data_IF_334744015189
#
_entry.id   IF_334744015189
#
_cell.length_a   1.000
_cell.length_b   1.000
_cell.length_c   1.000
_cell.angle_alpha   90.00
_cell.angle_beta   90.00
_cell.angle_gamma   90.00
#
_symmetry.space_group_name_H-M   'P 1'
#
loop_
_entity.id
_entity.type
_entity.pdbx_description
1 polymer ?
#
# COMPACT_ATOMS: atom_id res chain seq x y z
N UNK A 1 31.12 -21.78 -8.86
CA UNK A 1 29.93 -21.40 -7.72
C UNK A 1 28.76 -22.64 -8.01
N UNK A 2 28.84 -23.40 -6.71
CA UNK A 2 27.76 -24.10 -6.69
C UNK A 2 26.79 -24.55 -5.36
N UNK A 3 26.13 -23.12 -5.52
CA UNK A 3 25.52 -22.76 -3.75
C UNK A 3 24.25 -23.37 -4.58
N UNK A 4 23.65 -24.39 -3.74
CA UNK A 4 21.68 -25.01 -4.43
C UNK A 4 21.10 -23.35 -3.78
N UNK A 5 20.46 -23.54 -4.58
CA UNK A 5 18.76 -22.22 -4.24
C UNK A 5 18.24 -22.49 -3.28
N UNK A 6 18.17 -23.65 -2.12
CA UNK A 6 17.79 -23.39 -0.88
C UNK A 6 18.59 -22.56 0.12
N UNK A 7 19.74 -22.53 -0.18
CA UNK A 7 20.39 -21.29 0.52
C UNK A 7 20.32 -20.02 0.72
N UNK A 8 19.60 -19.69 -0.27
CA UNK A 8 19.41 -18.35 -0.88
C UNK A 8 17.87 -17.92 -0.37
N UNK A 9 16.88 -19.67 -0.33
CA UNK A 9 15.70 -19.29 -0.33
C UNK A 9 15.94 -19.02 1.64
N UNK A 10 16.48 -19.95 2.41
CA UNK A 10 16.59 -19.81 4.10
C UNK A 10 17.90 -18.40 4.07
N UNK A 11 19.00 -17.76 3.20
CA UNK A 11 18.95 -16.36 3.54
C UNK A 11 18.34 -15.37 3.18
N UNK A 12 17.11 -15.80 2.05
CA UNK A 12 15.73 -14.51 2.23
C UNK A 12 15.45 -14.56 3.46
N UNK A 13 14.48 -15.68 3.81
CA UNK A 13 13.69 -15.75 4.99
C UNK A 13 14.41 -15.72 6.37
N UNK A 14 15.40 -15.69 7.04
CA UNK A 14 16.36 -15.03 7.70
C UNK A 14 16.50 -13.42 7.83
N UNK A 15 17.05 -12.44 6.50
CA UNK A 15 17.17 -11.58 6.54
C UNK A 15 15.44 -10.60 6.77
N UNK A 16 14.56 -11.33 6.44
CA UNK A 16 13.05 -10.89 5.91
C UNK A 16 12.66 -10.75 7.64
N UNK A 17 13.14 -12.10 8.72
CA UNK A 17 12.39 -12.09 9.90
C UNK A 17 13.71 -11.29 11.21
N UNK A 18 14.95 -11.42 10.41
CA UNK A 18 15.51 -11.17 11.42
C UNK A 18 15.98 -12.29 12.54
N UNK A 19 15.32 -13.27 12.37
CA UNK A 19 15.26 -14.02 13.71
C UNK A 19 15.57 -15.76 12.87
N UNK A 20 15.94 -16.27 13.40
CA UNK A 20 16.65 -17.98 13.01
C UNK A 20 15.58 -18.47 13.13
N UNK A 21 15.03 -18.53 14.51
CA UNK A 21 13.49 -19.80 14.89
C UNK A 21 12.30 -19.37 14.08
N UNK A 22 12.08 -17.88 13.69
CA UNK A 22 11.18 -17.93 12.81
C UNK A 22 11.19 -18.06 11.76
N UNK A 23 12.28 -18.40 10.98
CA UNK A 23 12.46 -18.47 9.56
C UNK A 23 12.60 -19.54 9.76
N UNK A 24 13.15 -20.47 10.25
CA UNK A 24 12.85 -22.07 10.72
C UNK A 24 11.41 -22.23 10.64
N UNK A 25 10.59 -21.89 11.63
CA UNK A 25 9.49 -21.97 11.35
C UNK A 25 8.19 -22.32 10.26
N UNK A 26 8.91 -20.90 9.69
CA UNK A 26 8.17 -20.76 8.39
C UNK A 26 8.45 -21.40 7.01
N UNK A 27 9.80 -22.22 7.33
CA UNK A 27 10.22 -22.77 6.17
C UNK A 27 10.11 -24.16 6.39
N UNK A 28 9.39 -24.39 7.28
CA UNK A 28 8.92 -25.86 8.31
C UNK A 28 10.33 -26.96 8.19
N UNK A 29 11.65 -25.83 9.05
CA UNK A 29 12.99 -26.81 9.09
C UNK A 29 13.33 -26.64 10.70
N UNK A 30 14.34 -27.26 11.00
CA UNK A 30 14.77 -26.81 12.44
C UNK A 30 15.75 -25.29 12.66
N UNK A 31 15.29 -24.80 13.40
CA UNK A 31 16.79 -23.56 13.36
C UNK A 31 18.14 -24.50 13.70
N UNK A 32 18.62 -25.28 13.78
CA UNK A 32 20.06 -25.54 13.40
C UNK A 32 20.59 -26.22 12.40
N UNK A 33 19.32 -26.49 11.53
CA UNK A 33 19.53 -26.81 9.74
C UNK A 33 19.86 -25.12 9.51
N UNK A 34 18.92 -24.21 9.67
CA UNK A 34 18.83 -23.12 8.79
C UNK A 34 20.51 -22.08 9.06
N UNK A 35 21.16 -22.11 10.52
CA UNK A 35 22.26 -22.13 11.35
C UNK A 35 23.37 -22.61 10.15
N UNK A 36 23.27 -23.78 9.59
CA UNK A 36 24.19 -24.78 9.07
C UNK A 36 24.38 -23.89 7.65
N UNK A 37 22.99 -23.62 7.00
CA UNK A 37 22.84 -23.40 5.68
C UNK A 37 23.24 -21.82 5.78
N UNK A 38 23.10 -21.00 6.42
CA UNK A 38 23.43 -20.20 6.46
C UNK A 38 25.30 -19.81 6.45
N UNK A 39 25.73 -20.69 7.50
CA UNK A 39 27.03 -20.98 7.40
C UNK A 39 28.11 -21.21 6.41
N UNK A 40 27.50 -22.25 5.49
CA UNK A 40 27.37 -22.76 4.39
C UNK A 40 27.61 -21.49 3.44
N UNK A 41 26.45 -21.00 3.42
CA UNK A 41 26.22 -19.98 2.48
C UNK A 41 27.67 -19.17 2.50
N UNK A 42 27.80 -18.07 3.53
CA UNK A 42 28.96 -17.43 4.15
C UNK A 42 30.31 -17.84 3.45
N UNK A 43 30.29 -19.04 3.82
CA UNK A 43 31.59 -19.46 3.73
C UNK A 43 32.00 -19.89 2.13
N UNK A 44 31.09 -20.11 1.08
CA UNK A 44 31.13 -20.43 0.00
C UNK A 44 30.94 -19.08 -0.92
N UNK A 45 30.43 -18.07 -0.21
CA UNK A 45 30.89 -16.36 -0.45
C UNK A 45 32.11 -15.71 -0.39
N UNK A 46 32.71 -16.31 1.22
CA UNK A 46 34.12 -15.89 1.49
C UNK A 46 33.50 -14.31 2.33
N UNK A 47 32.14 -13.97 2.83
CA UNK A 47 31.90 -13.28 3.30
C UNK A 47 31.10 -13.47 4.63
N UNK A 48 31.19 -12.57 5.35
CA UNK A 48 29.90 -12.81 6.33
C UNK A 48 28.56 -11.87 6.04
N UNK A 49 27.51 -12.47 5.66
CA UNK A 49 26.07 -11.79 5.54
C UNK A 49 25.38 -11.15 7.07
N UNK A 50 25.23 -11.91 8.01
CA UNK A 50 24.64 -11.48 9.23
C UNK A 50 25.83 -11.52 10.52
N UNK A 51 25.85 -10.59 11.57
CA UNK A 51 26.04 -10.56 12.41
C UNK A 51 24.84 -10.82 13.87
N UNK A 52 25.16 -10.93 14.60
CA UNK A 52 24.36 -11.17 15.97
C UNK A 52 24.08 -10.13 17.04
N UNK A 53 23.23 -9.60 16.91
CA UNK A 53 22.80 -8.59 17.58
C UNK A 53 21.98 -9.00 19.38
N UNK A 54 21.56 -8.30 19.95
CA UNK A 54 20.97 -8.58 20.86
C UNK A 54 19.31 -8.11 20.92
N UNK A 55 18.86 -7.95 19.10
CA UNK A 55 17.60 -8.63 18.93
C UNK A 55 17.32 -9.35 17.83
N UNK A 56 18.17 -9.87 17.66
CA UNK A 56 18.77 -11.14 16.81
C UNK A 56 19.54 -11.03 15.77
N UNK A 57 19.09 -11.24 14.43
CA UNK A 57 20.23 -11.38 13.40
C UNK A 57 19.87 -9.74 12.50
N UNK A 58 21.18 -9.02 12.37
CA UNK A 58 21.23 -7.85 11.66
C UNK A 58 22.31 -8.25 10.03
N UNK A 59 21.69 -8.08 9.15
CA UNK A 59 22.75 -7.87 7.85
C UNK A 59 23.72 -6.81 8.01
N UNK A 60 25.24 -7.45 7.21
CA UNK A 60 26.49 -6.82 7.41
C UNK A 60 26.24 -5.74 6.31
N UNK A 61 26.70 -4.91 5.69
CA UNK A 61 26.53 -3.94 4.34
C UNK A 61 27.03 -4.73 3.39
N UNK A 62 28.12 -6.49 3.52
CA UNK A 62 27.56 -7.05 2.23
C UNK A 62 26.25 -8.03 2.33
N UNK A 63 26.10 -8.04 3.19
CA UNK A 63 23.63 -8.88 3.54
C UNK A 63 23.37 -7.59 2.97
N UNK A 64 23.13 -6.79 3.19
CA UNK A 64 22.44 -5.65 2.57
C UNK A 64 22.28 -5.66 1.07
N UNK A 65 23.85 -5.32 0.69
CA UNK A 65 23.62 -5.59 -1.02
C UNK A 65 23.57 -7.23 -1.55
N UNK A 66 23.48 -8.43 -0.98
CA UNK A 66 23.08 -9.43 -0.85
C UNK A 66 21.76 -9.56 -1.46
N UNK A 67 21.44 -9.30 -0.34
CA UNK A 67 19.71 -9.32 0.42
C UNK A 67 18.90 -8.55 -0.82
N UNK A 68 19.49 -7.39 -1.59
CA UNK A 68 18.65 -6.59 -2.58
C UNK A 68 18.24 -7.45 -3.98
N UNK A 69 19.41 -8.29 -4.39
CA UNK A 69 19.38 -9.28 -5.52
C UNK A 69 18.73 -10.30 -4.73
N UNK A 70 18.56 -11.13 -4.13
CA UNK A 70 17.96 -11.94 -3.62
C UNK A 70 16.52 -12.00 -3.52
N UNK A 71 15.94 -10.81 -2.71
CA UNK A 71 14.86 -10.34 -2.78
C UNK A 71 14.21 -10.01 -3.67
N UNK A 72 14.72 -9.26 -4.79
CA UNK A 72 13.95 -9.15 -6.22
C UNK A 72 13.47 -10.79 -6.59
N UNK A 73 14.50 -11.56 -6.63
CA UNK A 73 14.64 -13.12 -7.35
C UNK A 73 13.99 -14.11 -6.40
N UNK A 74 13.92 -14.51 -5.72
CA UNK A 74 13.68 -15.41 -4.51
C UNK A 74 11.67 -15.30 -4.98
N UNK A 75 10.91 -13.92 -4.67
CA UNK A 75 9.42 -14.03 -4.94
C UNK A 75 9.12 -14.65 -6.09
N UNK A 76 9.84 -14.35 -7.28
CA UNK A 76 9.75 -14.53 -8.41
C UNK A 76 9.50 -16.20 -8.48
N UNK A 77 10.24 -16.83 -8.00
CA UNK A 77 10.61 -18.01 -7.80
C UNK A 77 8.92 -18.53 -7.42
N UNK A 78 8.67 -17.90 -5.98
CA UNK A 78 7.39 -18.74 -5.09
C UNK A 78 6.33 -18.83 -6.24
N UNK A 79 6.12 -17.10 -6.99
CA UNK A 79 5.03 -16.97 -7.96
C UNK A 79 5.30 -17.85 -9.45
N UNK A 80 6.18 -18.15 -9.81
CA UNK A 80 6.55 -19.06 -10.50
C UNK A 80 5.69 -20.54 -10.60
N UNK A 81 5.92 -21.02 -8.96
CA UNK A 81 5.33 -21.87 -8.57
C UNK A 81 3.57 -21.88 -7.98
N UNK A 82 3.38 -20.84 -7.90
CA UNK A 82 1.93 -20.67 -7.51
C UNK A 82 1.45 -20.92 -8.86
N UNK A 83 2.07 -19.85 -9.81
CA UNK A 83 1.09 -19.91 -11.14
C UNK A 83 0.91 -21.04 -11.96
N UNK A 84 1.88 -22.01 -11.81
CA UNK A 84 1.85 -22.95 -12.36
C UNK A 84 0.52 -23.95 -12.12
N UNK A 85 0.61 -24.19 -10.82
CA UNK A 85 -0.72 -24.48 -10.12
C UNK A 85 -1.99 -23.43 -10.66
N UNK A 86 -1.92 -22.51 -10.63
CA UNK A 86 -3.33 -21.28 -11.35
C UNK A 86 -3.55 -21.92 -12.49
N UNK A 87 -1.93 -22.42 -13.49
CA UNK A 87 -2.26 -22.52 -15.18
C UNK A 87 -3.41 -23.73 -15.46
N UNK A 88 -3.67 -24.51 -14.38
CA UNK A 88 -4.66 -25.81 -14.20
C UNK A 88 -6.05 -25.80 -13.99
N UNK A 89 -6.32 -24.29 -13.15
CA UNK A 89 -7.70 -24.06 -13.64
C UNK A 89 -7.63 -22.38 -13.07
N UNK A 90 -8.70 -21.52 -13.97
CA UNK A 90 -9.22 -19.93 -13.90
C UNK A 90 -10.11 -20.26 -12.05
N UNK A 91 -10.38 -21.67 -11.68
CA UNK A 91 -10.89 -21.16 -10.94
C UNK A 91 -10.51 -21.09 -9.14
N UNK A 92 -8.88 -21.45 -9.15
CA UNK A 92 -8.32 -21.11 -7.59
C UNK A 92 -7.37 -20.85 -7.73
N UNK A 93 -7.27 -19.25 -7.95
CA UNK A 93 -5.78 -18.39 -8.53
C UNK A 93 -5.91 -17.81 -7.04
N UNK A 94 -4.36 -17.07 -6.54
CA UNK A 94 -4.29 -16.08 -6.03
C UNK A 94 -3.95 -15.04 -6.99
N UNK A 95 -4.58 -13.69 -6.21
CA UNK A 95 -4.08 -12.28 -7.00
C UNK A 95 -3.35 -11.42 -5.95
N UNK A 96 -2.28 -11.34 -6.18
CA UNK A 96 -1.31 -10.18 -4.84
C UNK A 96 -1.96 -8.58 -5.77
N UNK A 97 -1.86 -7.94 -4.15
CA UNK A 97 -2.23 -6.46 -5.01
C UNK A 97 -1.55 -5.58 -3.89
N UNK A 98 -1.07 -4.53 -4.35
CA UNK A 98 -0.55 -3.45 -3.25
C UNK A 98 -1.44 -2.49 -3.48
N UNK A 99 -2.51 -1.45 -2.73
CA UNK A 99 -3.25 -0.79 -2.77
C UNK A 99 -3.00 0.70 -1.48
N UNK A 100 -3.63 1.83 -2.08
CA UNK A 100 -3.85 2.73 -0.52
C UNK A 100 -5.31 2.39 -0.07
N UNK A 101 -5.34 2.78 0.99
CA UNK A 101 -6.98 2.93 1.70
C UNK A 101 -7.82 3.44 0.76
N UNK A 102 -6.98 4.89 0.33
CA UNK A 102 -8.41 5.63 -0.69
C UNK A 102 -8.43 4.51 -1.83
N UNK A 103 -7.76 3.84 -2.58
CA UNK A 103 -8.18 2.63 -3.79
C UNK A 103 -9.02 2.05 -3.65
N UNK A 104 -8.41 1.13 -2.09
CA UNK A 104 -9.04 0.33 -1.85
C UNK A 104 -11.52 0.99 -1.08
N UNK A 105 -11.12 2.01 -0.60
CA UNK A 105 -12.61 1.90 -0.29
C UNK A 105 -13.14 3.10 -1.36
N UNK A 106 -12.71 3.50 -2.03
CA UNK A 106 -13.16 4.04 -3.52
C UNK A 106 -13.61 3.31 -4.49
N UNK A 107 -12.63 2.70 -4.48
CA UNK A 107 -12.81 1.56 -6.12
C UNK A 107 -12.59 0.06 -6.04
N UNK A 108 -11.78 -0.20 -5.73
CA UNK A 108 -11.06 -1.63 -5.49
C UNK A 108 -12.17 -2.79 -4.72
N UNK A 109 -12.78 -2.40 -3.64
CA UNK A 109 -13.56 -3.53 -2.93
C UNK A 109 -14.65 -3.78 -3.64
N UNK A 110 -15.61 -2.78 -4.24
CA UNK A 110 -16.38 -2.64 -5.12
C UNK A 110 -16.27 -3.78 -6.46
N UNK A 111 -14.94 -3.85 -6.73
CA UNK A 111 -14.56 -4.53 -8.38
C UNK A 111 -14.23 -5.75 -7.27
N UNK A 112 -13.67 -6.01 -6.60
CA UNK A 112 -13.50 -7.33 -5.81
C UNK A 112 -14.87 -8.00 -5.71
N UNK A 113 -15.36 -7.83 -5.31
CA UNK A 113 -17.35 -8.01 -5.19
C UNK A 113 -17.36 -8.54 -6.00
N UNK A 114 -17.81 -7.90 -7.59
CA UNK A 114 -18.14 -8.28 -8.34
C UNK A 114 -17.20 -9.22 -8.99
N UNK A 115 -16.50 -9.25 -9.34
CA UNK A 115 -15.21 -10.15 -9.32
C UNK A 115 -15.49 -11.59 -8.64
N UNK A 116 -15.45 -11.22 -7.39
CA UNK A 116 -15.32 -12.62 -6.51
C UNK A 116 -17.19 -12.98 -6.82
N UNK A 117 -17.92 -12.63 -7.37
CA UNK A 117 -19.65 -13.34 -7.50
C UNK A 117 -18.82 -14.15 -8.95
N UNK A 118 -18.14 -13.87 -9.54
CA UNK A 118 -18.34 -15.04 -10.86
C UNK A 118 -17.02 -15.81 -10.94
N UNK A 119 -16.08 -15.88 -9.74
CA UNK A 119 -14.45 -16.13 -9.53
C UNK A 119 -14.62 -16.73 -8.13
N UNK A 120 -15.38 -17.16 -7.34
CA UNK A 120 -15.59 -17.21 -5.97
C UNK A 120 -14.37 -17.81 -5.52
N UNK A 121 -13.74 -19.06 -6.35
CA UNK A 121 -12.57 -19.56 -5.31
C UNK A 121 -10.83 -18.25 -6.09
N UNK A 122 -11.12 -17.51 -6.25
CA UNK A 122 -10.14 -16.77 -6.67
C UNK A 122 -10.05 -15.79 -5.25
N UNK A 123 -8.74 -16.25 -4.86
CA UNK A 123 -8.31 -15.00 -3.48
C UNK A 123 -7.16 -14.31 -3.60
N UNK A 124 -7.78 -12.99 -3.06
CA UNK A 124 -6.78 -11.32 -2.94
C UNK A 124 -6.03 -11.64 -2.04
N UNK A 125 -4.84 -11.24 -1.90
CA UNK A 125 -3.59 -11.16 -1.20
C UNK A 125 -3.71 -9.67 -1.27
N UNK A 126 -3.83 -9.04 -0.03
CA UNK A 126 -3.77 -7.35 -0.26
C UNK A 126 -3.05 -6.83 1.02
N UNK A 127 -1.82 -6.04 -0.20
CA UNK A 127 -0.77 -5.21 0.83
C UNK A 127 -1.38 -3.63 0.97
N UNK A 128 -1.80 -3.54 1.90
CA UNK A 128 -2.31 -1.89 2.26
C UNK A 128 -1.21 -1.09 2.89
N UNK A 129 -0.38 -0.03 1.86
CA UNK A 129 0.25 0.63 1.82
C UNK A 129 0.41 2.35 1.46
N UNK A 130 1.44 2.53 1.40
CA UNK A 130 1.62 4.07 0.50
C UNK A 130 1.66 3.75 -0.99
N UNK A 131 1.40 5.23 -1.33
CA UNK A 131 1.61 4.79 -3.12
C UNK A 131 2.90 4.67 -3.65
N UNK A 132 4.22 5.29 -2.16
CA UNK A 132 5.31 4.97 -3.11
C UNK A 132 6.08 3.72 -2.60
N UNK A 133 5.59 3.10 -1.59
CA UNK A 133 5.99 1.61 -1.02
C UNK A 133 5.40 0.89 -2.16
N UNK A 134 3.74 0.94 -2.74
CA UNK A 134 3.02 0.09 -3.88
C UNK A 134 3.84 0.17 -5.34
N UNK A 135 4.63 1.32 -5.44
CA UNK A 135 5.04 1.58 -6.71
C UNK A 135 6.35 0.36 -6.53
N UNK A 136 7.37 0.53 -5.47
CA UNK A 136 8.54 -0.11 -5.54
C UNK A 136 8.13 -1.42 -4.99
N UNK A 137 7.05 -2.07 -4.97
CA UNK A 137 7.04 -3.59 -4.74
C UNK A 137 6.24 -3.80 -5.79
N UNK A 138 5.54 -3.29 -6.96
CA UNK A 138 5.19 -3.51 -7.94
C UNK A 138 6.77 -3.58 -8.58
N UNK A 139 7.23 -2.69 -8.77
CA UNK A 139 8.82 -3.09 -9.31
C UNK A 139 9.36 -3.99 -8.91
N UNK A 140 9.38 -4.26 -7.50
CA UNK A 140 10.37 -5.93 -7.18
C UNK A 140 9.58 -7.20 -8.01
N UNK A 141 8.73 -6.89 -8.58
CA UNK A 141 7.66 -7.78 -8.61
C UNK A 141 6.78 -8.91 -7.28
N UNK A 142 6.82 -8.18 -6.09
CA UNK A 142 6.05 -9.14 -5.08
C UNK A 142 4.97 -8.47 -5.28
N UNK A 143 4.32 -7.95 -6.08
CA UNK A 143 2.89 -8.41 -6.41
C UNK A 143 2.28 -7.99 -7.90
N UNK A 144 1.06 -8.81 -8.24
CA UNK A 144 0.62 -8.94 -9.99
C UNK A 144 0.34 -7.27 -10.26
N UNK A 145 0.11 -6.49 -9.36
CA UNK A 145 -0.24 -4.91 -9.91
C UNK A 145 -0.64 -3.69 -8.32
N UNK A 146 -0.48 -2.71 -8.36
CA UNK A 146 -0.62 -1.42 -7.47
C UNK A 146 -1.54 -0.95 -8.12
N UNK A 147 -2.52 -0.49 -6.90
CA UNK A 147 -4.18 0.96 -7.45
C UNK A 147 -3.71 1.85 -5.79
N UNK A 148 -3.60 2.61 -6.50
CA UNK A 148 -3.12 3.78 -5.70
C UNK A 148 -3.52 5.53 -6.14
N UNK A 149 -3.51 6.51 -5.27
CA UNK A 149 -4.09 7.40 -5.57
C UNK A 149 -2.56 8.44 -6.10
N UNK A 150 -3.58 8.89 -6.89
CA UNK A 150 -2.06 10.29 -7.75
C UNK A 150 -2.41 11.23 -6.83
N UNK A 151 -1.27 12.56 -6.76
CA UNK A 151 -0.39 12.62 -8.29
C UNK A 151 1.21 11.78 -7.66
N UNK A 152 1.52 11.56 -8.58
CA UNK A 152 2.77 10.75 -8.78
C UNK A 152 3.51 10.25 -10.21
N UNK A 153 4.84 9.96 -9.92
CA UNK A 153 5.51 9.79 -11.30
C UNK A 153 6.16 8.53 -11.14
N UNK A 154 6.21 7.68 -12.41
CA UNK A 154 6.53 6.23 -12.28
C UNK A 154 7.49 6.42 -13.91
N UNK A 155 8.13 5.43 -14.24
CA UNK A 155 9.52 5.38 -14.89
C UNK A 155 9.03 3.87 -15.28
N UNK A 156 9.66 3.69 -16.96
CA UNK A 156 10.06 2.58 -17.90
C UNK A 156 10.40 1.36 -16.32
N UNK A 157 10.09 0.00 -16.42
CA UNK A 157 9.46 -0.54 -17.04
C UNK A 157 7.96 -0.24 -16.77
N UNK A 158 7.36 0.13 -15.34
CA UNK A 158 6.14 0.44 -15.19
C UNK A 158 5.17 1.31 -16.00
N UNK A 159 4.12 0.74 -16.15
CA UNK A 159 2.90 1.25 -17.21
C UNK A 159 1.53 1.45 -15.83
N UNK A 160 1.40 2.65 -16.06
CA UNK A 160 -0.39 2.96 -15.57
C UNK A 160 -1.30 2.84 -16.38
N UNK A 161 -2.50 3.29 -15.69
CA UNK A 161 -3.72 3.56 -16.53
C UNK A 161 -4.61 4.02 -14.96
N UNK A 162 -5.07 4.97 -15.58
CA UNK A 162 -6.18 5.65 -14.92
C UNK A 162 -7.60 4.84 -14.56
N UNK A 163 -8.30 4.42 -13.79
CA UNK A 163 -9.23 3.88 -13.33
C UNK A 163 -10.35 4.30 -13.04
N UNK A 164 -10.23 5.28 -12.31
CA UNK A 164 -11.59 6.39 -11.80
C UNK A 164 -10.92 7.78 -11.12
N UNK A 165 -12.14 8.59 -11.18
CA UNK A 165 -11.73 9.92 -10.83
C UNK A 165 -12.84 10.21 -9.85
N UNK A 166 -11.62 11.19 -8.12
CA UNK A 166 -12.31 11.18 -7.15
C UNK A 166 -12.35 12.36 -6.85
N UNK A 167 -12.94 13.06 -6.07
CA UNK A 167 -12.60 14.39 -4.85
C UNK A 167 -12.74 13.93 -3.39
N UNK A 168 -12.09 14.92 -2.77
CA UNK A 168 -12.44 14.48 -1.11
C UNK A 168 -13.36 15.61 -0.94
N UNK A 169 -14.04 15.68 -0.06
CA UNK A 169 -14.68 16.45 0.60
C UNK A 169 -14.30 17.12 2.09
N UNK A 170 -14.95 18.42 2.10
CA UNK A 170 -14.23 18.80 3.81
C UNK A 170 -15.27 17.83 4.62
N UNK A 171 -15.23 17.66 5.72
CA UNK A 171 -16.24 16.72 6.95
C UNK A 171 -15.81 17.84 8.50
N UNK A 172 -17.03 17.70 9.02
CA UNK A 172 -16.91 18.07 10.34
C UNK A 172 -18.05 17.52 11.38
N UNK A 173 -17.45 17.17 12.24
CA UNK A 173 -17.99 17.22 13.74
C UNK A 173 -19.38 17.69 14.34
N UNK A 174 -20.19 17.44 15.26
CA UNK A 174 -20.87 18.22 16.20
C UNK A 174 -20.79 19.22 16.51
N UNK A 175 -19.50 19.75 17.15
CA UNK A 175 -18.81 20.35 17.76
C UNK A 175 -18.27 22.13 16.79
N UNK A 176 -18.46 21.62 15.50
CA UNK A 176 -18.60 22.61 14.25
C UNK A 176 -19.56 22.78 13.35
N UNK A 177 -21.24 22.57 14.07
CA UNK A 177 -22.55 22.74 13.81
C UNK A 177 -22.13 24.30 13.01
N UNK A 178 -21.73 25.21 13.54
CA UNK A 178 -22.28 26.82 12.79
C UNK A 178 -21.57 26.46 11.65
N UNK A 179 -20.61 25.94 11.10
CA UNK A 179 -20.19 25.50 9.52
C UNK A 179 -21.22 25.00 8.53
N UNK A 180 -22.18 24.15 8.92
CA UNK A 180 -23.47 23.50 8.65
C UNK A 180 -24.56 24.11 7.29
N UNK A 181 -24.09 23.93 6.32
CA UNK A 181 -25.00 24.46 5.55
C UNK A 181 -24.48 26.03 5.11
N UNK A 182 -23.41 26.48 5.29
CA UNK A 182 -22.93 27.92 4.81
C UNK A 182 -21.46 27.60 4.03
N UNK A 183 -21.23 28.12 2.71
CA UNK A 183 -20.41 28.16 2.41
C UNK A 183 -19.38 28.89 2.21
N UNK A 184 -18.33 28.54 2.75
CA UNK A 184 -17.17 28.90 3.82
C UNK A 184 -15.88 29.20 2.68
N UNK A 185 -15.02 30.17 2.74
CA UNK A 185 -13.65 30.38 2.01
C UNK A 185 -12.82 29.62 3.18
N UNK A 186 -11.72 28.74 2.12
CA UNK A 186 -10.51 27.91 3.23
C UNK A 186 -9.78 28.88 3.52
N UNK A 187 -9.56 29.98 3.48
CA UNK A 187 -8.90 31.29 4.39
C UNK A 187 -9.86 31.37 5.90
N UNK A 188 -11.02 31.49 5.88
CA UNK A 188 -11.69 31.82 7.18
C UNK A 188 -11.84 30.20 7.75
N UNK A 189 -11.37 29.02 7.35
CA UNK A 189 -11.38 27.84 7.87
C UNK A 189 -10.16 27.45 8.50
N UNK A 190 -9.03 28.45 8.01
CA UNK A 190 -7.61 28.70 8.74
C UNK A 190 -7.66 28.49 10.25
N UNK A 191 -8.63 29.18 10.84
CA UNK A 191 -8.90 29.36 12.42
C UNK A 191 -9.61 28.04 13.34
N UNK A 192 -10.10 27.14 12.16
CA UNK A 192 -10.62 25.96 12.85
C UNK A 192 -9.23 24.88 12.66
N UNK A 193 -9.27 23.71 14.10
CA UNK A 193 -8.54 23.04 14.11
C UNK A 193 -8.55 21.56 12.65
N UNK A 194 -7.21 21.52 12.47
CA UNK A 194 -7.21 20.74 10.93
C UNK A 194 -6.43 19.28 10.97
N UNK A 195 -7.46 18.19 10.84
CA UNK A 195 -6.99 16.90 10.84
C UNK A 195 -6.27 16.65 9.43
N UNK A 196 -5.37 15.99 9.35
CA UNK A 196 -4.75 15.47 8.02
C UNK A 196 -3.79 14.11 8.00
N UNK A 197 -2.99 14.27 6.88
CA UNK A 197 -1.86 12.89 7.01
C UNK A 197 -0.91 13.37 7.24
N UNK A 198 0.38 12.82 7.89
CA UNK A 198 1.77 13.21 7.86
C UNK A 198 2.46 14.03 6.52
N UNK A 199 3.57 14.62 6.64
CA UNK A 199 3.63 15.14 5.53
C UNK A 199 4.47 14.61 4.66
N UNK A 200 4.86 13.60 5.16
CA UNK A 200 5.49 12.46 3.77
C UNK A 200 4.26 12.27 2.42
N UNK A 201 2.85 11.78 3.37
CA UNK A 201 1.81 11.17 2.28
C UNK A 201 1.62 12.23 1.18
N UNK A 202 1.23 11.37 0.04
CA UNK A 202 0.95 11.89 -1.17
C UNK A 202 -0.31 12.94 -0.92
N UNK A 203 -1.48 12.23 -0.32
CA UNK A 203 -2.21 13.20 -0.01
C UNK A 203 -2.31 14.15 0.69
N UNK A 204 -1.09 14.59 1.55
CA UNK A 204 -0.92 15.73 2.08
C UNK A 204 0.11 16.25 1.51
N UNK A 205 0.83 16.33 0.52
CA UNK A 205 1.56 16.97 -0.05
C UNK A 205 0.62 17.94 -1.50
N UNK A 206 -0.80 16.93 -1.51
CA UNK A 206 -1.47 17.39 -2.57
C UNK A 206 -2.41 18.76 -2.09
N UNK A 207 -2.56 18.25 -1.07
CA UNK A 207 -3.31 19.15 0.05
C UNK A 207 -2.89 20.70 0.59
N UNK A 208 -1.26 20.36 0.79
CA UNK A 208 -0.27 21.76 0.91
C UNK A 208 -0.68 22.37 -0.20
N UNK A 209 -0.48 21.64 -1.82
CA UNK A 209 -0.65 22.57 -3.10
C UNK A 209 -1.63 23.12 -3.43
N UNK A 210 -3.01 22.77 -2.16
CA UNK A 210 -4.07 23.12 -2.56
C UNK A 210 -4.09 24.75 -1.90
N UNK A 211 -3.59 24.94 -0.61
CA UNK A 211 -3.83 25.65 0.36
C UNK A 211 -2.79 27.15 -0.11
N UNK A 212 -1.84 26.22 -1.00
CA UNK A 212 -0.71 27.42 -1.55
C UNK A 212 -1.09 27.95 -2.47
N UNK A 213 -1.66 27.19 -3.53
CA UNK A 213 -2.74 28.40 -5.00
C UNK A 213 -3.61 28.74 -4.54
N UNK A 214 -4.09 28.73 -2.88
CA UNK A 214 -5.19 29.78 -2.63
C UNK A 214 -4.70 30.55 -1.42
N UNK A 215 -3.08 31.02 -1.61
CA UNK A 215 -2.16 32.05 -0.47
C UNK A 215 -2.16 31.70 0.92
N UNK A 216 -2.75 30.21 1.11
CA UNK A 216 -2.32 30.07 2.36
C UNK A 216 -1.45 28.46 2.70
N UNK A 217 -0.83 28.66 4.10
CA UNK A 217 -0.07 27.79 4.19
C UNK A 217 -0.48 26.72 4.88
N UNK A 218 -0.83 25.46 4.92
CA UNK A 218 -1.16 24.21 5.42
C UNK A 218 -0.59 23.76 6.74
N UNK A 219 -1.21 23.91 7.70
CA UNK A 219 -0.78 23.09 8.93
C UNK A 219 -1.74 22.66 9.80
N UNK A 220 -1.40 21.46 10.27
CA UNK A 220 -2.45 20.49 10.83
C UNK A 220 -2.21 20.09 11.95
N UNK A 221 -3.44 20.66 12.76
CA UNK A 221 -3.45 20.31 14.23
C UNK A 221 -2.90 19.09 14.76
N UNK A 222 -3.86 17.81 14.16
CA UNK A 222 -3.42 16.35 14.15
C UNK A 222 -2.95 15.28 13.00
N UNK A 223 -2.10 15.14 12.94
CA UNK A 223 -1.19 14.23 11.85
C UNK A 223 -1.75 12.44 12.31
N UNK A 224 -2.17 12.46 11.09
CA UNK A 224 -2.33 10.61 11.47
C UNK A 224 -1.72 9.86 10.10
N UNK A 225 -1.77 8.26 10.44
CA UNK A 225 -0.70 7.86 9.78
C UNK A 225 -1.37 7.11 8.32
N UNK A 226 -2.90 7.18 8.34
CA UNK A 226 -3.86 6.71 7.04
C UNK A 226 -5.04 7.69 7.23
N UNK A 227 -5.80 7.20 5.69
CA UNK A 227 -6.92 8.35 5.48
C UNK A 227 -8.28 7.71 6.62
N UNK A 228 -8.53 6.53 6.44
CA UNK A 228 -9.22 5.70 7.06
C UNK A 228 -9.23 6.40 8.75
N UNK A 229 -8.18 7.03 9.58
CA UNK A 229 -8.52 7.26 10.63
C UNK A 229 -8.51 8.79 10.79
N UNK A 230 -9.47 9.68 9.21
CA UNK A 230 -9.46 11.07 9.80
C UNK A 230 -11.21 10.88 9.60
N UNK A 231 -12.31 10.15 9.20
CA UNK A 231 -13.01 9.61 9.70
C UNK A 231 -12.91 9.76 11.15
N UNK A 232 -13.05 8.68 12.31
CA UNK A 232 -13.09 8.79 13.47
C UNK A 232 -12.35 9.91 14.05
N UNK A 233 -11.82 10.62 14.10
CA UNK A 233 -10.52 11.88 14.60
C UNK A 233 -12.15 13.21 14.32
N UNK A 234 -12.79 13.00 12.77
CA UNK A 234 -13.39 14.12 12.94
C UNK A 234 -14.75 13.61 14.07
N UNK A 235 -15.19 13.16 13.56
CA UNK A 235 -16.47 12.05 14.79
C UNK A 235 -16.54 12.78 16.31
N UNK A 236 -15.15 12.57 16.72
CA UNK A 236 -14.63 12.64 18.28
C UNK A 236 -14.54 14.18 18.11
N UNK A 237 -14.69 15.17 16.87
CA UNK A 237 -14.90 16.44 17.42
C UNK A 237 -13.36 17.00 17.73
N UNK A 238 -12.24 16.35 17.04
CA UNK A 238 -10.99 17.15 17.11
C UNK A 238 -10.88 17.91 16.02
N UNK A 239 -11.55 18.17 15.21
CA UNK A 239 -11.31 19.12 14.00
C UNK A 239 -12.02 18.68 12.69
N UNK A 240 -11.34 19.30 11.25
CA UNK A 240 -12.12 19.41 10.51
C UNK A 240 -11.30 18.70 9.84
N UNK A 241 -11.52 18.12 8.15
CA UNK A 241 -10.69 17.05 7.90
C UNK A 241 -11.33 16.80 6.11
N UNK A 242 -10.16 16.79 5.13
CA UNK A 242 -10.38 16.75 3.84
C UNK A 242 -10.58 14.92 4.00
N UNK A 243 -11.48 14.06 3.56
CA UNK A 243 -11.98 12.64 2.67
C UNK A 243 -12.46 12.56 1.61
N UNK A 244 -12.61 11.75 0.51
CA UNK A 244 -13.32 11.13 0.06
C UNK A 244 -14.66 10.56 0.62
N UNK A 245 -15.81 11.29 -0.13
CA UNK A 245 -17.35 10.73 0.36
C UNK A 245 -17.31 9.10 0.89
N UNK A 246 -16.92 8.34 -0.04
CA UNK A 246 -17.28 6.78 0.41
C UNK A 246 -16.58 6.37 1.57
N UNK A 247 -15.54 7.33 2.31
CA UNK A 247 -15.46 7.21 3.42
C UNK A 247 -16.72 7.31 5.16
N UNK A 248 -16.78 8.34 4.46
CA UNK A 248 -18.03 9.14 5.38
C UNK A 248 -19.36 8.85 5.02
N UNK A 249 -19.64 7.84 4.10
CA UNK A 249 -21.41 7.79 3.71
C UNK A 249 -22.47 7.67 4.68
N UNK A 250 -22.28 6.43 5.02
CA UNK A 250 -23.22 6.11 6.19
C UNK A 250 -22.93 7.37 7.58
N UNK A 251 -21.89 7.87 7.59
CA UNK A 251 -21.51 9.04 8.94
C UNK A 251 -22.68 10.62 8.25
N UNK A 252 -22.15 10.40 7.07
CA UNK A 252 -23.00 11.86 6.34
C UNK A 252 -24.43 11.55 6.35
N UNK A 253 -25.29 10.30 6.01
CA UNK A 253 -26.59 9.52 6.00
C UNK A 253 -27.21 9.78 7.33
N UNK A 254 -26.39 9.26 8.41
CA UNK A 254 -26.80 9.21 9.72
C UNK A 254 -27.02 10.55 10.44
N UNK A 255 -26.14 11.70 10.05
CA UNK A 255 -25.88 13.08 10.62
C UNK A 255 -24.53 13.56 11.87
N UNK A 256 -23.94 11.93 12.17
CA UNK A 256 -22.92 11.90 12.99
C UNK A 256 -21.40 12.97 12.40
N UNK A 257 -21.40 12.96 11.17
CA UNK A 257 -20.53 14.52 10.25
C UNK A 257 -21.63 15.05 9.56
N UNK A 258 -21.13 15.80 8.91
CA UNK A 258 -21.38 17.08 7.60
C UNK A 258 -20.84 17.15 6.90
N UNK A 259 -20.85 17.29 5.67
CA UNK A 259 -20.03 18.18 4.68
C UNK A 259 -20.23 19.78 5.08
N UNK A 260 -19.11 20.35 4.85
CA UNK A 260 -18.54 21.52 5.02
C UNK A 260 -18.41 22.00 3.51
N UNK A 261 -19.20 22.92 3.44
CA UNK A 261 -18.85 23.97 1.78
C UNK A 261 -18.13 24.58 1.95
N UNK A 262 -16.89 24.41 1.10
CA UNK A 262 -15.78 25.50 0.52
C UNK A 262 -15.87 26.26 -0.51
N UNK A 263 -15.96 27.53 -0.48
CA UNK A 263 -16.12 28.37 -2.03
C UNK A 263 -15.17 27.62 -3.09
N UNK A 264 -13.52 27.75 -2.71
CA UNK A 264 -12.71 27.29 -3.85
C UNK A 264 -13.03 25.97 -4.06
N UNK A 265 -12.79 25.50 -5.52
CA UNK A 265 -12.99 23.96 -5.70
C UNK A 265 -11.75 23.30 -5.66
N UNK A 266 -12.49 22.20 -5.14
CA UNK A 266 -11.00 21.00 -4.48
C UNK A 266 -11.18 20.45 -6.11
N UNK A 267 -9.39 20.19 -6.20
CA UNK A 267 -9.52 19.39 -7.68
C UNK A 267 -9.54 18.19 -7.66
N UNK A 268 -10.11 17.70 -8.48
CA UNK A 268 -10.42 15.95 -8.41
C UNK A 268 -8.90 15.59 -8.59
N UNK A 269 -8.82 13.85 -8.29
CA UNK A 269 -7.72 13.12 -8.37
C UNK A 269 -7.85 12.18 -9.25
N UNK A 270 -6.99 11.33 -9.51
CA UNK A 270 -7.38 9.91 -9.76
C UNK A 270 -6.90 8.63 -8.80
N UNK A 271 -7.60 7.68 -8.90
CA UNK A 271 -7.18 6.50 -8.65
C UNK A 271 -6.79 5.12 -9.98
N UNK A 272 -5.31 5.38 -9.84
CA UNK A 272 -4.50 4.32 -10.77
C UNK A 272 -4.17 2.99 -10.38
N UNK A 273 -3.98 2.26 -11.39
CA UNK A 273 -3.45 1.48 -11.93
C UNK A 273 -2.03 1.36 -12.22
N UNK A 274 -1.43 0.86 -11.44
CA UNK A 274 0.31 0.42 -11.92
C UNK A 274 0.40 -0.50 -12.30
N UNK A 275 1.17 -1.32 -12.88
CA UNK A 275 2.15 -2.85 -13.42
C UNK A 275 3.13 -3.00 -13.85
N UNK A 276 3.66 -3.88 -14.09
CA UNK A 276 4.92 -3.73 -14.66
C UNK A 276 5.07 -4.91 -16.43
N UNK A 277 4.98 -4.26 -16.83
CA UNK A 277 5.28 -5.49 -18.30
C UNK A 277 6.21 -6.58 -18.23
N UNK A 278 7.01 -6.30 -17.65
CA UNK A 278 8.67 -7.37 -17.44
C UNK A 278 8.66 -8.37 -16.74
N UNK A 279 7.29 -8.60 -15.69
CA UNK A 279 7.21 -9.12 -15.07
C UNK A 279 5.97 -10.14 -15.25
N UNK A 280 5.60 -11.52 -15.46
CA UNK A 280 4.53 -12.25 -15.70
C UNK A 280 3.44 -12.13 -14.44
N UNK A 281 2.71 -12.01 -15.13
CA UNK A 281 1.12 -11.80 -14.37
C UNK A 281 0.55 -13.32 -14.15
N UNK A 282 -0.23 -13.32 -13.03
CA UNK A 282 -0.85 -15.06 -13.24
C UNK A 282 -2.11 -14.93 -14.12
N UNK A 283 -2.88 -15.59 -14.26
CA UNK A 283 -4.06 -15.93 -14.89
C UNK A 283 -5.34 -14.89 -14.41
N UNK A 284 -5.49 -15.51 -12.76
CA UNK A 284 -6.10 -14.70 -12.59
C UNK A 284 -6.34 -13.55 -12.17
N UNK A 285 -4.88 -12.92 -12.07
CA UNK A 285 -4.36 -11.65 -12.08
C UNK A 285 -4.66 -10.35 -13.55
N UNK A 286 -4.41 -11.57 -14.45
CA UNK A 286 -4.58 -10.72 -15.86
C UNK A 286 -6.61 -10.87 -16.46
N UNK A 287 -7.34 -11.98 -15.53
CA UNK A 287 -8.81 -11.81 -15.69
C UNK A 287 -8.82 -11.23 -14.79
N UNK A 288 -8.32 -10.06 -13.32
CA UNK A 288 -9.06 -8.95 -12.90
C UNK A 288 -8.58 -8.07 -13.50
N UNK A 289 -7.85 -7.80 -14.03
CA UNK A 289 -6.89 -6.88 -14.93
C UNK A 289 -7.61 -6.18 -16.38
N UNK A 290 -8.65 -7.16 -16.78
CA UNK A 290 -9.29 -7.04 -17.84
C UNK A 290 -10.86 -7.13 -17.89
N UNK A 291 -11.23 -7.17 -16.40
CA UNK A 291 -12.30 -6.83 -15.37
C UNK A 291 -12.36 -5.65 -15.12
N UNK A 292 -11.74 -4.79 -14.73
CA UNK A 292 -11.20 -3.45 -14.43
C UNK A 292 -11.52 -2.25 -14.90
N UNK A 293 -11.11 -3.17 -16.17
CA UNK A 293 -11.14 -2.28 -17.76
C UNK A 293 -12.93 -1.86 -17.94
#
# INVERSE_FOLDING_TARGET
>A
MNTNFEHYRIFYYVAKYGNLTKAATVLHTSQPSVTRTIHNLEKNLNCRLFERSKVGMKLTPEGEVFYEYIAAGCPQFFKAESNLSDMLSLENGTIYVSATETALHCYLFQAMESFNEQYPNVHFKILNNSTRKSINIVKEGNVDFAVVSAPFQIEKPLQQKVLRKYHDILIGGKRFEELKGQKISIKQLAQYPWISLTPEAITRKFLNQYFEKNGLKFEADMELATTDMILPAVRHNLGIGFIPPEFAKDDLESGEVFEIEVKETFPQRNIILIYDTEYPQSIAAKAFLRFLN
#
